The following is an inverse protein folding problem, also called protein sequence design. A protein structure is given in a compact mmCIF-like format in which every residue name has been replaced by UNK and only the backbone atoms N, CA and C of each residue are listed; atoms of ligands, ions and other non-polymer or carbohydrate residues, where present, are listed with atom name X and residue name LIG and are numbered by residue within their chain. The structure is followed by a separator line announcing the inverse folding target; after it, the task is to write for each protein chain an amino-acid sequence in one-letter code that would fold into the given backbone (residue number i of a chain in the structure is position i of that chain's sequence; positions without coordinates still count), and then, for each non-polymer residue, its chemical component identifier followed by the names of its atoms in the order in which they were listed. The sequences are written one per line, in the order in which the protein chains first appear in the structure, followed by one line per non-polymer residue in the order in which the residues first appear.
data_IF_207465061925
#
_entry.id   IF_207465061925
#
_cell.length_a   1.000
_cell.length_b   1.000
_cell.length_c   1.000
_cell.angle_alpha   90.00
_cell.angle_beta   90.00
_cell.angle_gamma   90.00
#
_symmetry.space_group_name_H-M   'P 1'
#
loop_
_entity.id
_entity.type
_entity.pdbx_description
1 polymer ?
#
# COMPACT_ATOMS: atom_id res chain seq x y z
N UNK A 1 21.68 22.29 -34.33
CA UNK A 1 22.84 23.59 -33.71
C UNK A 1 23.23 23.47 -32.72
N UNK A 2 24.64 23.19 -32.35
CA UNK A 2 24.83 22.79 -31.09
C UNK A 2 25.56 24.33 -30.58
N UNK A 3 25.35 24.84 -28.96
CA UNK A 3 25.70 25.90 -28.35
C UNK A 3 27.10 25.59 -27.92
N UNK A 4 28.10 26.78 -28.11
CA UNK A 4 29.15 26.53 -27.76
C UNK A 4 29.40 27.40 -26.16
N UNK A 5 30.50 26.14 -25.63
CA UNK A 5 31.03 26.75 -24.46
C UNK A 5 31.77 27.95 -24.71
N UNK A 6 31.78 28.85 -23.42
CA UNK A 6 32.74 30.03 -23.26
C UNK A 6 33.78 29.55 -22.46
N UNK A 7 34.64 29.94 -22.68
CA UNK A 7 36.21 29.05 -22.21
C UNK A 7 36.23 30.72 -21.13
N UNK A 8 36.47 31.00 -20.32
CA UNK A 8 36.92 31.77 -19.17
C UNK A 8 38.21 31.85 -19.09
N UNK A 9 39.74 32.81 -19.45
CA UNK A 9 40.77 32.66 -18.85
C UNK A 9 40.97 33.27 -17.82
N UNK A 10 41.27 32.77 -16.92
CA UNK A 10 41.60 33.14 -15.48
C UNK A 10 43.25 33.68 -15.69
N UNK A 11 43.48 35.43 -15.59
CA UNK A 11 44.44 35.88 -15.39
C UNK A 11 45.55 35.43 -13.85
N UNK A 12 47.02 35.08 -14.19
CA UNK A 12 47.74 34.62 -13.69
C UNK A 12 47.82 35.52 -11.93
N UNK A 13 47.50 34.45 -11.16
CA UNK A 13 47.91 35.21 -9.94
C UNK A 13 49.78 35.36 -9.29
N UNK A 14 50.03 36.22 -9.14
CA UNK A 14 51.45 36.48 -8.70
C UNK A 14 52.12 35.04 -7.72
N UNK A 15 53.40 35.04 -8.48
CA UNK A 15 54.26 33.76 -7.76
C UNK A 15 54.72 33.82 -6.14
N UNK A 16 54.18 35.12 -5.33
CA UNK A 16 54.85 35.45 -4.21
C UNK A 16 53.93 35.22 -3.18
N UNK A 17 52.38 34.98 -3.45
CA UNK A 17 51.61 34.09 -2.32
C UNK A 17 51.56 32.82 -1.79
N UNK A 18 51.71 32.01 -3.46
CA UNK A 18 51.94 30.46 -3.00
C UNK A 18 53.18 30.21 -2.57
N UNK A 19 54.02 30.71 -1.66
CA UNK A 19 54.68 29.84 -0.68
C UNK A 19 54.29 29.91 0.42
N UNK A 20 53.70 30.75 0.80
CA UNK A 20 53.17 31.39 2.09
C UNK A 20 51.30 30.31 2.57
N UNK A 21 51.40 29.98 1.46
CA UNK A 21 49.86 29.00 1.61
C UNK A 21 50.02 27.50 1.56
N UNK A 22 51.59 27.21 1.08
CA UNK A 22 52.10 25.82 1.15
C UNK A 22 52.67 25.26 2.96
N UNK A 23 53.48 26.16 3.55
CA UNK A 23 53.31 25.99 4.53
C UNK A 23 52.10 25.92 5.66
N UNK A 24 50.93 27.05 5.71
CA UNK A 24 50.02 26.49 6.21
C UNK A 24 49.79 25.21 6.40
N UNK A 25 49.06 24.74 5.07
CA UNK A 25 48.35 23.84 4.80
C UNK A 25 49.50 22.35 5.56
N UNK A 26 50.22 22.29 5.63
CA UNK A 26 51.54 21.24 5.79
C UNK A 26 51.64 21.04 7.02
N UNK A 27 51.26 22.68 7.89
CA UNK A 27 51.66 22.73 9.66
C UNK A 27 49.52 21.95 9.87
N UNK A 28 48.57 21.75 9.43
CA UNK A 28 47.53 21.50 9.34
C UNK A 28 47.32 20.10 8.99
N UNK A 29 48.30 19.56 8.40
CA UNK A 29 48.34 17.92 8.11
C UNK A 29 49.16 17.14 9.06
N UNK A 30 49.78 17.93 9.66
CA UNK A 30 50.45 17.05 10.79
C UNK A 30 49.69 16.86 12.42
N UNK A 31 48.84 17.29 12.39
CA UNK A 31 48.00 17.49 13.81
C UNK A 31 47.21 16.78 13.54
N UNK A 32 46.25 15.93 12.51
CA UNK A 32 45.34 14.84 12.54
C UNK A 32 46.03 13.43 12.20
N UNK A 33 46.71 13.46 13.52
CA UNK A 33 46.82 11.89 13.78
C UNK A 33 45.91 11.54 14.20
N UNK A 34 45.18 10.26 13.49
CA UNK A 34 44.06 9.37 13.95
C UNK A 34 44.34 9.19 15.73
N UNK A 35 44.07 10.18 16.90
CA UNK A 35 44.32 9.60 17.85
C UNK A 35 43.37 7.92 18.03
N UNK A 36 43.95 7.13 17.89
CA UNK A 36 43.20 5.32 18.08
C UNK A 36 43.63 5.33 19.71
N UNK A 37 42.99 5.53 20.45
CA UNK A 37 42.57 5.62 21.70
C UNK A 37 42.35 3.92 22.04
N UNK A 38 43.57 3.33 21.79
CA UNK A 38 43.69 1.66 21.87
C UNK A 38 42.96 1.78 23.67
N UNK A 39 41.90 1.19 24.14
CA UNK A 39 41.21 1.35 25.59
C UNK A 39 42.94 0.38 25.87
N UNK A 40 43.06 0.88 27.33
CA UNK A 40 44.15 0.24 27.65
C UNK A 40 43.30 -0.91 28.55
N UNK A 41 42.34 -0.74 28.33
CA UNK A 41 41.87 -1.89 29.03
C UNK A 41 40.83 -3.19 27.93
N UNK A 42 41.72 -3.83 27.64
CA UNK A 42 41.45 -5.27 27.02
C UNK A 42 41.17 -6.32 27.73
N UNK A 43 40.00 -6.90 28.04
CA UNK A 43 39.62 -8.15 28.47
C UNK A 43 40.52 -9.32 28.28
N UNK A 44 41.19 -9.68 29.28
CA UNK A 44 41.99 -10.94 29.49
C UNK A 44 41.79 -11.74 28.61
N UNK A 45 42.69 -12.43 27.61
CA UNK A 45 42.18 -13.42 26.56
C UNK A 45 41.96 -14.62 27.52
N UNK A 46 40.40 -15.24 27.40
CA UNK A 46 40.01 -16.19 27.91
C UNK A 46 38.58 -15.94 28.73
N UNK A 47 38.36 -14.18 29.26
CA UNK A 47 37.04 -13.83 30.26
C UNK A 47 35.89 -13.72 29.36
N UNK A 48 35.88 -15.01 28.52
CA UNK A 48 34.57 -14.86 27.66
C UNK A 48 33.22 -15.11 28.48
N UNK A 49 32.93 -13.69 28.65
CA UNK A 49 31.44 -13.44 29.24
C UNK A 49 30.88 -13.60 30.35
N UNK A 50 32.31 -14.64 31.13
CA UNK A 50 31.96 -14.83 32.83
C UNK A 50 32.21 -13.41 33.27
N UNK A 51 32.91 -13.09 32.78
CA UNK A 51 32.90 -11.19 34.22
C UNK A 51 31.92 -10.71 33.92
N UNK A 52 31.32 -10.64 32.88
CA UNK A 52 29.71 -10.13 32.53
C UNK A 52 28.71 -10.39 33.37
N UNK A 53 28.34 -11.94 33.32
CA UNK A 53 27.54 -12.46 33.90
C UNK A 53 27.99 -12.63 35.61
N UNK A 54 28.82 -12.08 36.07
CA UNK A 54 28.77 -11.72 37.64
C UNK A 54 27.35 -10.65 38.17
N UNK A 55 27.66 -9.85 36.94
CA UNK A 55 26.87 -8.44 37.62
C UNK A 55 25.63 -8.94 36.45
N UNK A 56 25.15 -8.92 35.63
CA UNK A 56 24.00 -9.65 34.49
C UNK A 56 23.22 -11.23 34.75
N UNK A 57 23.41 -11.06 36.11
CA UNK A 57 23.31 -12.82 36.44
C UNK A 57 21.75 -13.10 35.45
N UNK A 58 20.46 -12.23 35.36
CA UNK A 58 19.71 -13.02 34.76
C UNK A 58 19.79 -13.04 33.14
N UNK A 59 20.69 -12.96 32.51
CA UNK A 59 21.24 -14.01 31.31
C UNK A 59 21.78 -15.36 31.45
N UNK A 60 22.35 -15.83 32.67
CA UNK A 60 22.24 -17.02 32.90
C UNK A 60 20.79 -17.81 32.51
N UNK A 61 19.52 -17.24 33.00
CA UNK A 61 18.31 -17.72 32.23
C UNK A 61 18.46 -18.18 30.69
N UNK A 62 18.58 -17.09 30.18
CA UNK A 62 18.57 -16.67 28.72
C UNK A 62 19.77 -17.42 28.08
N UNK A 63 20.99 -18.41 28.20
CA UNK A 63 21.82 -18.98 28.02
C UNK A 63 21.03 -20.18 27.94
N UNK A 64 19.89 -20.93 29.07
CA UNK A 64 19.84 -21.82 29.25
C UNK A 64 18.25 -22.31 28.35
N UNK A 65 17.85 -21.02 27.51
CA UNK A 65 17.07 -21.03 26.09
C UNK A 65 17.24 -22.15 25.12
N UNK A 66 16.23 -22.51 24.35
CA UNK A 66 16.63 -23.59 23.59
C UNK A 66 17.48 -23.13 22.25
N UNK A 67 17.46 -21.95 22.12
CA UNK A 67 17.52 -21.18 21.13
C UNK A 67 18.32 -19.58 21.77
N UNK A 68 19.67 -19.72 21.78
CA UNK A 68 20.74 -18.65 21.95
C UNK A 68 21.40 -18.17 20.79
N UNK A 69 21.94 -17.22 20.76
CA UNK A 69 22.46 -16.08 19.95
C UNK A 69 23.90 -16.20 19.80
N UNK A 70 24.56 -17.30 18.48
CA UNK A 70 26.01 -17.81 18.51
C UNK A 70 26.96 -16.89 19.54
N UNK A 71 26.89 -15.58 19.18
CA UNK A 71 28.09 -15.08 20.07
C UNK A 71 27.67 -14.49 21.21
N UNK A 72 26.85 -14.80 22.02
CA UNK A 72 26.06 -15.18 23.53
C UNK A 72 26.32 -16.48 23.95
N UNK A 73 26.06 -17.34 23.07
CA UNK A 73 26.47 -18.85 23.46
C UNK A 73 28.18 -18.65 23.67
N UNK A 74 28.52 -18.16 23.18
CA UNK A 74 30.48 -18.28 22.97
C UNK A 74 30.68 -17.33 23.94
N UNK A 75 29.93 -16.33 25.02
CA UNK A 75 30.14 -15.08 25.90
C UNK A 75 30.87 -14.03 25.16
N UNK A 76 30.63 -13.88 23.92
CA UNK A 76 31.38 -12.99 22.83
C UNK A 76 30.32 -11.35 23.33
N UNK A 77 30.71 -11.04 24.06
CA UNK A 77 29.19 -9.81 24.69
C UNK A 77 29.67 -8.99 24.14
N UNK A 78 31.24 -8.49 24.15
CA UNK A 78 31.72 -7.17 23.39
C UNK A 78 31.79 -7.39 22.07
N UNK A 79 30.75 -8.66 21.46
CA UNK A 79 30.56 -8.28 19.85
C UNK A 79 29.70 -7.56 19.40
N UNK A 80 28.70 -7.28 20.51
CA UNK A 80 27.92 -6.75 19.99
C UNK A 80 27.97 -4.91 21.19
N UNK A 81 28.43 -5.07 22.37
CA UNK A 81 28.54 -4.20 23.59
C UNK A 81 29.67 -3.02 23.43
N UNK A 82 29.53 -2.22 23.70
CA UNK A 82 30.85 -1.19 24.47
C UNK A 82 30.77 -1.59 25.87
N UNK A 83 31.47 -1.77 26.77
CA UNK A 83 31.72 -2.29 28.54
C UNK A 83 31.69 -1.14 29.08
N UNK A 84 32.02 0.10 28.39
CA UNK A 84 32.01 1.42 29.38
C UNK A 84 31.58 2.51 29.05
N UNK A 85 31.43 2.82 28.22
CA UNK A 85 30.47 4.10 27.17
C UNK A 85 30.09 3.95 26.05
N UNK A 86 28.90 4.05 25.35
CA UNK A 86 28.55 4.37 24.12
C UNK A 86 27.44 4.93 24.04
N UNK A 87 27.23 5.89 22.89
CA UNK A 87 25.93 6.88 22.35
C UNK A 87 25.11 6.13 22.29
N UNK A 88 24.93 4.73 21.86
CA UNK A 88 23.62 4.46 21.42
C UNK A 88 23.21 3.49 23.01
N UNK A 89 21.92 3.51 23.03
CA UNK A 89 20.86 2.84 24.06
C UNK A 89 21.72 0.91 24.09
N UNK A 90 21.09 0.86 25.52
CA UNK A 90 22.24 -0.36 26.06
C UNK A 90 23.84 -0.86 25.77
N UNK A 91 24.61 0.29 25.70
CA UNK A 91 26.30 0.06 25.06
C UNK A 91 26.62 -0.53 23.94
N UNK A 92 25.21 -0.50 22.66
CA UNK A 92 25.97 -0.81 21.68
C UNK A 92 26.76 -0.20 21.14
N UNK A 93 27.15 -1.34 20.45
CA UNK A 93 28.85 -0.01 19.72
C UNK A 93 28.02 0.48 18.41
N UNK A 94 27.12 0.62 17.61
CA UNK A 94 26.65 1.27 16.75
C UNK A 94 25.28 0.95 17.13
N UNK A 95 24.30 1.90 15.92
CA UNK A 95 22.59 1.94 15.94
C UNK A 95 22.70 0.31 15.38
N UNK A 96 21.45 0.14 15.83
CA UNK A 96 20.77 -1.03 16.31
C UNK A 96 20.84 -1.88 14.19
N UNK A 97 20.40 -0.75 13.91
CA UNK A 97 19.87 -1.73 12.22
C UNK A 97 21.48 -2.07 11.99
N UNK A 98 22.30 -1.04 11.66
CA UNK A 98 23.79 -1.52 11.25
C UNK A 98 24.59 -2.93 12.42
N UNK A 99 24.21 -2.93 13.62
CA UNK A 99 25.07 -3.66 14.01
C UNK A 99 24.20 -5.19 13.71
N UNK A 100 23.28 -5.24 13.31
CA UNK A 100 22.55 -6.73 12.67
C UNK A 100 23.15 -7.14 11.26
N UNK A 101 22.84 -5.68 10.38
CA UNK A 101 23.19 -6.12 9.57
C UNK A 101 24.90 -6.02 9.10
N UNK A 102 25.90 -6.07 10.03
CA UNK A 102 26.84 -6.23 9.69
C UNK A 102 26.95 -7.62 9.46
N UNK A 103 26.59 -8.57 9.78
CA UNK A 103 26.61 -9.90 10.20
C UNK A 103 25.24 -10.25 9.14
N UNK A 104 24.40 -9.69 9.39
CA UNK A 104 23.03 -9.89 8.82
C UNK A 104 22.33 -9.79 7.29
N UNK A 105 23.79 -9.77 6.58
CA UNK A 105 23.07 -8.85 4.92
C UNK A 105 22.42 -9.06 3.95
N UNK A 106 21.80 -10.81 4.10
CA UNK A 106 21.24 -11.09 3.26
C UNK A 106 19.49 -10.81 3.45
N UNK A 107 19.40 -10.40 4.89
CA UNK A 107 17.68 -10.27 5.39
C UNK A 107 17.31 -8.83 4.43
N UNK A 108 18.03 -8.18 3.96
CA UNK A 108 17.72 -6.76 3.19
C UNK A 108 17.88 -7.06 1.65
N UNK A 109 18.21 -7.52 0.30
CA UNK A 109 18.81 -7.50 -0.67
C UNK A 109 18.22 -6.44 -1.54
N UNK A 110 19.23 -5.89 -2.20
CA UNK A 110 19.17 -4.73 -2.94
C UNK A 110 18.23 -4.92 -3.85
N UNK A 111 18.00 -6.09 -4.32
CA UNK A 111 16.85 -6.74 -5.36
C UNK A 111 15.32 -6.82 -4.92
N UNK A 112 15.19 -6.25 -3.74
CA UNK A 112 13.63 -7.09 -3.15
C UNK A 112 12.88 -5.71 -3.19
N UNK A 113 11.32 -6.50 -3.87
CA UNK A 113 10.56 -6.05 -4.29
C UNK A 113 9.33 -5.59 -3.45
N UNK A 114 10.07 -6.04 -2.15
CA UNK A 114 9.16 -5.96 -1.05
C UNK A 114 10.09 -6.08 0.01
N UNK A 115 9.89 -5.17 1.16
CA UNK A 115 10.51 -5.35 2.54
C UNK A 115 10.00 -5.02 3.81
N UNK A 116 9.40 -5.30 4.60
CA UNK A 116 8.38 -5.48 5.94
C UNK A 116 9.25 -3.99 6.19
N UNK A 117 8.11 -3.19 6.71
CA UNK A 117 8.88 -1.83 7.10
C UNK A 117 9.63 -1.69 8.43
N UNK A 118 9.19 -2.38 9.61
CA UNK A 118 10.08 -2.69 10.88
C UNK A 118 11.15 -3.34 10.20
N UNK A 119 11.58 -4.26 9.39
CA UNK A 119 12.89 -4.77 9.14
C UNK A 119 13.77 -3.63 8.48
N UNK A 120 13.25 -3.03 7.52
CA UNK A 120 13.68 -1.60 6.77
C UNK A 120 14.45 -0.50 7.74
N UNK A 121 13.69 -0.08 8.86
CA UNK A 121 14.21 0.96 10.45
C UNK A 121 14.63 0.01 10.89
N UNK A 122 15.46 -1.69 10.79
CA UNK A 122 16.04 -2.27 11.88
C UNK A 122 15.76 -2.24 13.16
N UNK A 123 14.33 -2.42 13.06
CA UNK A 123 13.79 -2.55 14.69
C UNK A 123 13.88 -4.32 14.67
N UNK A 124 14.89 -4.87 14.38
CA UNK A 124 14.70 -6.70 14.40
C UNK A 124 14.09 -7.18 16.09
N UNK A 125 14.20 -6.22 17.10
CA UNK A 125 13.84 -6.83 18.29
C UNK A 125 12.52 -6.77 18.59
N UNK A 126 11.46 -6.68 17.18
CA UNK A 126 9.90 -6.42 17.30
C UNK A 126 9.45 -8.31 17.28
N UNK A 127 10.28 -8.74 16.84
CA UNK A 127 9.99 -10.07 16.08
C UNK A 127 10.77 -10.88 16.92
N UNK A 128 12.56 -10.65 16.96
CA UNK A 128 13.86 -11.41 17.84
C UNK A 128 14.09 -10.87 19.19
N UNK A 129 14.17 -12.00 19.96
CA UNK A 129 15.06 -11.99 20.94
C UNK A 129 16.97 -12.18 20.29
N UNK A 130 17.48 -10.71 20.53
CA UNK A 130 18.73 -11.05 19.71
C UNK A 130 19.64 -11.24 20.82
N UNK A 131 19.35 -11.98 21.56
CA UNK A 131 20.43 -12.91 23.05
C UNK A 131 19.97 -14.19 23.33
N UNK A 132 18.26 -14.74 22.56
CA UNK A 132 17.70 -16.02 22.87
C UNK A 132 16.03 -16.39 23.54
N UNK A 133 16.07 -17.08 22.76
CA UNK A 133 14.53 -17.40 23.44
C UNK A 133 14.11 -19.14 23.16
N UNK A 134 13.07 -19.25 23.30
CA UNK A 134 12.65 -20.92 23.42
C UNK A 134 12.27 -21.00 22.02
N UNK A 135 12.00 -19.76 21.10
CA UNK A 135 11.05 -20.19 19.95
C UNK A 135 12.55 -20.04 18.97
N UNK A 136 12.29 -20.69 18.05
CA UNK A 136 13.33 -20.98 16.48
C UNK A 136 13.35 -20.00 15.97
N UNK A 137 14.41 -19.13 15.68
CA UNK A 137 15.37 -18.10 15.07
C UNK A 137 15.25 -16.95 16.25
N UNK A 138 15.24 -17.72 17.42
CA UNK A 138 15.31 -16.93 19.02
C UNK A 138 13.85 -15.72 18.78
N UNK A 139 13.12 -16.27 17.86
CA UNK A 139 11.63 -15.56 18.10
C UNK A 139 11.03 -14.93 19.25
N UNK A 140 10.23 -14.03 19.49
CA UNK A 140 9.51 -13.80 20.90
C UNK A 140 8.13 -14.47 21.34
N UNK A 141 7.61 -15.15 19.85
CA UNK A 141 6.61 -15.89 20.03
C UNK A 141 7.09 -16.75 18.92
N UNK A 142 6.22 -17.91 18.81
CA UNK A 142 5.99 -18.90 18.04
C UNK A 142 4.73 -18.98 16.78
N UNK A 143 4.49 -19.17 15.70
CA UNK A 143 3.91 -19.70 14.50
C UNK A 143 3.43 -18.24 14.33
N UNK A 144 2.40 -18.31 13.97
CA UNK A 144 1.41 -17.16 13.60
C UNK A 144 0.81 -15.83 14.65
N UNK A 145 0.91 -16.10 15.76
CA UNK A 145 0.67 -15.24 16.75
C UNK A 145 1.35 -14.36 17.54
N UNK A 146 2.67 -14.57 16.63
CA UNK A 146 3.65 -12.95 16.56
C UNK A 146 3.36 -12.45 15.16
N UNK A 147 3.04 -12.58 14.14
CA UNK A 147 2.36 -11.91 12.99
C UNK A 147 1.11 -11.19 13.48
N UNK A 148 0.21 -12.24 14.37
CA UNK A 148 -1.22 -11.14 14.36
C UNK A 148 -0.84 -10.52 15.85
N UNK A 149 0.57 -10.17 16.22
CA UNK A 149 0.50 -9.04 17.37
C UNK A 149 0.09 -7.74 16.55
N UNK A 150 0.33 -7.41 15.42
CA UNK A 150 0.67 -6.45 14.66
C UNK A 150 -0.78 -6.08 13.47
N UNK A 151 -0.87 -7.97 12.98
CA UNK A 151 -1.95 -7.95 12.11
C UNK A 151 -3.19 -8.29 12.51
N UNK A 152 -3.55 -7.20 13.24
CA UNK A 152 -5.08 -7.69 14.04
C UNK A 152 -6.25 -7.96 13.50
N UNK A 153 -6.35 -7.52 11.77
CA UNK A 153 -7.41 -7.76 11.23
C UNK A 153 -7.56 -8.61 10.37
N UNK A 154 -6.49 -9.31 10.32
CA UNK A 154 -6.19 -10.72 9.49
C UNK A 154 -5.93 -11.84 10.60
N UNK A 155 -6.00 -11.27 11.90
CA UNK A 155 -5.97 -12.33 12.95
C UNK A 155 -7.57 -12.81 13.13
N UNK A 156 -8.39 -11.57 13.17
CA UNK A 156 -9.91 -11.57 13.43
C UNK A 156 -10.39 -12.35 11.76
N UNK A 157 -9.99 -12.40 10.59
CA UNK A 157 -10.25 -13.01 9.57
C UNK A 157 -10.16 -14.44 9.52
N UNK A 158 -9.09 -14.51 9.50
CA UNK A 158 -8.63 -15.93 9.73
C UNK A 158 -9.04 -16.66 10.53
N UNK A 159 -9.24 -16.19 12.30
CA UNK A 159 -9.76 -16.65 13.60
C UNK A 159 -11.62 -16.73 12.92
N UNK A 160 -12.18 -16.10 12.71
CA UNK A 160 -13.71 -16.40 11.99
C UNK A 160 -14.07 -17.02 11.10
N UNK A 161 -12.81 -17.14 10.31
CA UNK A 161 -13.46 -18.16 9.10
C UNK A 161 -13.70 -19.49 9.04
N UNK A 162 -14.72 -19.63 8.74
CA UNK A 162 -15.56 -20.88 8.79
C UNK A 162 -14.26 -22.33 8.03
N UNK A 163 -14.23 -21.68 6.67
CA UNK A 163 -12.97 -22.68 6.41
C UNK A 163 -11.70 -22.05 6.48
N UNK A 164 -10.91 -22.70 7.29
CA UNK A 164 -9.06 -22.26 7.04
C UNK A 164 -8.58 -22.95 6.19
N UNK A 165 -7.66 -22.17 5.39
CA UNK A 165 -6.54 -23.06 4.82
C UNK A 165 -5.80 -23.34 5.52
N UNK A 166 -5.54 -25.08 5.34
CA UNK A 166 -4.99 -26.25 6.14
C UNK A 166 -3.27 -25.57 6.52
N UNK A 167 -2.86 -24.75 5.47
CA UNK A 167 -1.39 -24.73 5.43
C UNK A 167 -0.83 -23.37 6.91
N UNK A 168 -2.05 -22.52 6.87
CA UNK A 168 -2.30 -21.76 8.82
C UNK A 168 -1.72 -22.66 9.56
N UNK A 169 -1.83 -23.95 9.30
CA UNK A 169 -2.44 -24.32 10.68
C UNK A 169 -1.17 -25.83 10.52
N UNK A 170 -0.49 -25.76 9.38
CA UNK A 170 0.64 -26.87 9.76
C UNK A 170 2.03 -26.32 8.93
N UNK A 171 2.81 -27.17 9.65
CA UNK A 171 4.23 -26.72 8.86
C UNK A 171 5.22 -25.37 9.59
N UNK A 172 4.87 -24.01 8.87
CA UNK A 172 5.77 -22.93 9.24
C UNK A 172 4.49 -21.99 9.44
N UNK A 173 2.71 -22.24 9.23
CA UNK A 173 2.02 -21.39 9.33
C UNK A 173 2.08 -20.16 8.62
N UNK A 174 1.65 -19.21 8.52
CA UNK A 174 2.10 -17.94 7.58
C UNK A 174 3.44 -18.24 6.47
N UNK A 175 4.50 -18.21 7.21
CA UNK A 175 6.02 -18.55 6.66
C UNK A 175 5.56 -19.61 5.45
N UNK A 176 4.39 -20.46 5.29
CA UNK A 176 4.77 -21.68 4.23
C UNK A 176 4.44 -20.82 3.08
N UNK A 177 3.83 -19.70 2.77
CA UNK A 177 3.75 -18.77 1.57
C UNK A 177 4.01 -17.33 1.65
N UNK A 178 4.98 -16.95 2.53
CA UNK A 178 5.45 -15.42 3.14
C UNK A 178 6.75 -15.25 3.44
N UNK A 179 7.67 -14.47 2.89
CA UNK A 179 9.17 -14.02 3.70
C UNK A 179 8.45 -12.63 4.68
N UNK A 180 8.94 -13.09 5.92
CA UNK A 180 8.55 -12.17 6.87
C UNK A 180 9.55 -10.72 6.80
N UNK A 181 11.02 -10.77 6.28
CA UNK A 181 12.03 -9.77 6.05
C UNK A 181 12.19 -8.99 4.45
N UNK A 182 11.60 -10.02 3.51
CA UNK A 182 11.78 -9.35 2.56
C UNK A 182 10.90 -10.16 1.34
N UNK A 183 11.24 -10.07 -0.24
CA UNK A 183 11.00 -10.74 -1.04
C UNK A 183 11.32 -10.24 -2.57
N UNK A 184 12.16 -10.65 -3.42
CA UNK A 184 12.18 -10.31 -4.45
C UNK A 184 11.46 -11.37 -5.69
N UNK A 185 10.43 -11.94 -5.27
CA UNK A 185 9.27 -12.04 -6.16
C UNK A 185 8.26 -11.61 -6.29
N UNK A 186 7.54 -11.40 -5.05
CA UNK A 186 6.23 -10.79 -5.09
C UNK A 186 6.32 -9.96 -3.91
N UNK A 187 5.02 -8.94 -3.27
CA UNK A 187 4.87 -8.17 -2.19
C UNK A 187 4.79 -9.25 -1.25
N UNK A 188 5.91 -9.65 -0.71
CA UNK A 188 6.38 -10.97 0.68
C UNK A 188 5.94 -12.16 0.35
N UNK A 189 5.87 -12.63 -0.81
CA UNK A 189 5.53 -14.22 -1.50
C UNK A 189 7.13 -14.74 -1.34
N UNK A 190 7.12 -15.91 -1.25
CA UNK A 190 8.29 -16.64 -1.11
C UNK A 190 8.95 -17.22 -2.69
N UNK A 191 7.40 -17.24 -3.60
CA UNK A 191 7.10 -17.18 -5.21
C UNK A 191 6.70 -16.14 -5.62
N UNK A 192 6.78 -16.04 -7.20
CA UNK A 192 6.07 -15.11 -7.91
C UNK A 192 4.71 -15.17 -7.67
N UNK A 193 2.95 -14.55 -7.50
CA UNK A 193 1.89 -14.58 -7.63
C UNK A 193 1.55 -16.21 -8.12
N UNK A 194 0.20 -16.54 -7.42
CA UNK A 194 -0.10 -17.74 -8.12
C UNK A 194 0.11 -17.67 -10.21
N UNK A 195 -0.32 -19.28 -10.52
CA UNK A 195 -0.42 -20.23 -9.61
C UNK A 195 1.08 -20.90 -8.95
N UNK A 196 2.58 -20.18 -9.32
CA UNK A 196 3.50 -20.69 -8.80
C UNK A 196 3.35 -21.15 -7.24
N UNK A 197 3.16 -20.21 -6.80
CA UNK A 197 3.21 -20.64 -5.32
C UNK A 197 2.32 -21.50 -4.52
N UNK A 198 0.76 -21.86 -5.16
CA UNK A 198 0.18 -22.50 -5.08
C UNK A 198 0.30 -23.82 -5.49
N UNK A 199 1.22 -24.29 -6.83
CA UNK A 199 1.53 -25.79 -7.07
C UNK A 199 2.71 -26.33 -5.92
N UNK A 200 3.54 -25.62 -5.55
CA UNK A 200 4.14 -25.98 -4.78
C UNK A 200 3.51 -27.33 -4.19
N UNK A 201 2.05 -27.21 -3.49
CA UNK A 201 1.54 -28.33 -2.65
C UNK A 201 0.12 -29.00 -3.20
N UNK A 202 -0.23 -28.05 -4.62
CA UNK A 202 -1.85 -28.36 -5.30
C UNK A 202 -0.81 -28.99 -6.37
N UNK A 203 -1.82 -30.23 -7.00
CA UNK A 203 -1.45 -31.21 -8.13
C UNK A 203 -2.55 -30.56 -9.28
N UNK A 204 -2.40 -29.63 -9.90
CA UNK A 204 -3.81 -29.26 -10.75
C UNK A 204 -4.21 -30.37 -12.37
N UNK A 205 -3.09 -31.20 -12.08
CA UNK A 205 -3.16 -32.87 -13.26
C UNK A 205 -3.72 -33.47 -12.42
N UNK A 206 -3.98 -33.62 -11.41
CA UNK A 206 -4.94 -34.91 -11.01
C UNK A 206 -6.55 -34.67 -11.55
N UNK A 207 -7.09 -36.02 -12.24
CA UNK A 207 -8.79 -35.87 -11.82
C UNK A 207 -9.89 -35.17 -10.74
N UNK A 208 -9.50 -35.30 -9.56
CA UNK A 208 -9.91 -34.92 -8.60
C UNK A 208 -9.90 -33.46 -8.10
N UNK A 209 -8.79 -32.39 -8.70
CA UNK A 209 -8.73 -30.91 -9.21
C UNK A 209 -9.54 -30.81 -10.35
N UNK A 210 -9.51 -31.53 -11.42
CA UNK A 210 -10.49 -30.85 -12.79
C UNK A 210 -11.91 -30.96 -11.96
N UNK A 211 -12.37 -32.57 -11.43
CA UNK A 211 -13.52 -32.52 -11.03
C UNK A 211 -14.31 -31.33 -10.25
N UNK A 212 -13.16 -31.18 -9.52
CA UNK A 212 -13.57 -29.62 -8.40
C UNK A 212 -13.86 -28.61 -9.09
N UNK A 213 -13.36 -28.53 -10.03
CA UNK A 213 -13.45 -27.06 -10.88
C UNK A 213 -14.46 -27.23 -12.21
N UNK A 214 -14.96 -28.39 -12.34
CA UNK A 214 -15.59 -28.99 -13.28
C UNK A 214 -15.39 -28.89 -14.34
N UNK A 215 -14.23 -29.15 -14.84
CA UNK A 215 -13.13 -29.55 -15.76
C UNK A 215 -12.99 -28.27 -16.35
N UNK A 216 -12.92 -27.05 -15.95
CA UNK A 216 -12.66 -26.02 -16.82
C UNK A 216 -11.38 -25.94 -16.30
N UNK A 217 -10.60 -24.83 -17.61
CA UNK A 217 -9.15 -25.14 -17.38
C UNK A 217 -8.10 -23.76 -16.71
N UNK A 218 -8.51 -24.26 -16.03
CA UNK A 218 -7.94 -23.06 -14.91
C UNK A 218 -6.67 -23.31 -14.26
N UNK A 219 -5.87 -24.39 -14.89
CA UNK A 219 -4.57 -24.84 -14.11
C UNK A 219 -3.59 -24.03 -14.35
N UNK A 220 -3.67 -22.61 -15.31
CA UNK A 220 -3.00 -21.83 -14.76
C UNK A 220 -3.43 -20.61 -14.72
N UNK A 221 -4.63 -20.09 -14.00
CA UNK A 221 -5.48 -19.21 -13.70
C UNK A 221 -4.80 -18.62 -12.02
N UNK A 222 -5.30 -17.51 -12.32
CA UNK A 222 -4.70 -16.29 -10.55
C UNK A 222 -5.46 -17.61 -9.32
N UNK A 223 -5.42 -18.33 -8.69
CA UNK A 223 -6.20 -18.96 -7.69
C UNK A 223 -6.79 -17.98 -7.02
N UNK A 224 -5.90 -16.81 -6.50
CA UNK A 224 -6.03 -15.87 -5.73
C UNK A 224 -7.53 -14.66 -6.02
N UNK A 225 -7.58 -14.70 -7.43
CA UNK A 225 -8.85 -14.03 -7.75
C UNK A 225 -10.11 -15.06 -7.22
N UNK A 226 -10.07 -16.36 -7.46
CA UNK A 226 -11.17 -16.57 -6.50
C UNK A 226 -11.31 -16.86 -5.13
N UNK A 227 -9.93 -18.03 -4.64
CA UNK A 227 -10.01 -18.08 -3.29
C UNK A 227 -9.15 -16.96 -2.60
N UNK A 228 -9.56 -16.88 -1.69
CA UNK A 228 -9.23 -16.55 -0.28
C UNK A 228 -7.94 -17.51 0.21
N UNK A 229 -6.83 -17.04 0.00
CA UNK A 229 -5.60 -18.13 0.70
C UNK A 229 -5.90 -18.26 2.38
N UNK A 230 -6.22 -17.34 3.33
CA UNK A 230 -6.31 -17.41 4.52
C UNK A 230 -7.36 -18.10 5.15
N UNK A 231 -8.67 -18.07 4.14
CA UNK A 231 -9.94 -18.15 5.00
C UNK A 231 -11.09 -18.07 4.52
N UNK A 232 -12.04 -18.42 4.54
CA UNK A 232 -13.49 -18.07 4.13
C UNK A 232 -14.77 -18.62 4.38
N UNK A 233 -15.90 -17.92 4.85
CA UNK A 233 -17.01 -18.67 4.95
C UNK A 233 -17.64 -19.72 4.09
N UNK A 234 -16.57 -19.30 2.82
CA UNK A 234 -17.34 -20.05 1.94
C UNK A 234 -16.31 -21.57 1.26
N UNK A 235 -17.17 -22.71 1.32
CA UNK A 235 -16.37 -24.28 1.38
C UNK A 235 -15.37 -24.05 0.06
N UNK A 236 -14.50 -24.79 -0.23
CA UNK A 236 -13.46 -24.31 -0.83
C UNK A 236 -12.56 -22.92 -1.09
N UNK A 237 -12.78 -22.25 0.23
CA UNK A 237 -12.06 -21.14 0.79
C UNK A 237 -12.37 -19.95 -0.38
N UNK A 238 -13.34 -20.14 -1.19
CA UNK A 238 -13.78 -19.08 -2.63
C UNK A 238 -14.23 -17.98 -1.37
N UNK A 239 -14.07 -16.54 -2.04
CA UNK A 239 -13.99 -15.19 -0.95
C UNK A 239 -15.60 -14.89 -0.73
N UNK A 240 -15.56 -14.31 0.00
CA UNK A 240 -16.85 -14.55 0.80
C UNK A 240 -17.63 -13.79 0.20
N UNK A 241 -17.47 -12.57 -0.85
CA UNK A 241 -17.95 -12.12 -1.91
C UNK A 241 -18.06 -12.78 -2.95
N UNK A 242 -18.81 -13.43 -2.94
CA UNK A 242 -18.98 -14.57 -3.96
C UNK A 242 -20.55 -14.30 -5.12
N UNK A 243 -20.54 -14.65 -6.52
CA UNK A 243 -21.58 -14.65 -6.89
C UNK A 243 -22.56 -15.95 -6.91
N UNK A 244 -23.73 -16.24 -6.53
CA UNK A 244 -24.55 -17.42 -6.02
C UNK A 244 -24.64 -18.39 -7.05
N UNK A 245 -24.31 -17.94 -8.70
CA UNK A 245 -24.43 -19.15 -9.57
C UNK A 245 -23.04 -20.14 -9.20
N UNK A 246 -21.94 -19.19 -8.55
CA UNK A 246 -20.45 -19.54 -8.54
C UNK A 246 -20.55 -20.31 -7.19
N UNK A 247 -21.21 -19.93 -6.22
CA UNK A 247 -21.30 -20.59 -5.02
C UNK A 247 -21.91 -22.20 -4.69
N UNK A 248 -23.13 -21.95 -5.82
CA UNK A 248 -24.03 -23.08 -6.26
C UNK A 248 -23.55 -24.36 -6.53
N UNK A 249 -22.29 -23.67 -8.16
CA UNK A 249 -21.67 -24.52 -9.00
C UNK A 249 -22.40 -24.52 -9.97
N UNK A 250 -23.45 -23.33 -10.45
CA UNK A 250 -24.23 -23.35 -11.61
C UNK A 250 -23.09 -22.44 -12.43
N UNK A 251 -22.45 -23.43 -13.24
CA UNK A 251 -21.57 -22.29 -14.36
C UNK A 251 -22.26 -22.51 -14.79
N UNK A 252 -23.14 -23.28 -15.81
CA UNK A 252 -23.48 -23.45 -16.91
C UNK A 252 -24.79 -22.09 -17.28
N UNK A 253 -25.48 -21.25 -15.74
CA UNK A 253 -26.07 -20.08 -16.34
C UNK A 253 -25.53 -18.92 -16.86
N UNK A 254 -24.02 -19.06 -16.96
CA UNK A 254 -23.53 -17.95 -17.82
C UNK A 254 -22.86 -18.86 -18.71
N UNK A 255 -22.12 -20.29 -18.49
CA UNK A 255 -21.10 -20.54 -19.77
C UNK A 255 -22.14 -21.63 -20.77
N UNK A 256 -21.66 -21.91 -21.98
CA UNK A 256 -21.99 -22.53 -23.21
C UNK A 256 -22.70 -23.90 -22.50
N UNK A 257 -21.42 -24.42 -22.11
CA UNK A 257 -21.17 -25.80 -21.36
C UNK A 257 -20.05 -26.12 -20.57
N UNK A 258 -19.94 -27.30 -19.55
CA UNK A 258 -19.16 -27.69 -18.36
C UNK A 258 -17.44 -27.28 -19.45
N UNK A 259 -16.55 -26.83 -18.66
CA UNK A 259 -15.24 -26.83 -18.85
C UNK A 259 -15.04 -25.61 -19.92
N UNK A 260 -16.10 -24.89 -20.50
CA UNK A 260 -15.87 -23.60 -21.84
C UNK A 260 -16.16 -22.66 -21.51
N UNK A 261 -14.86 -21.48 -21.53
CA UNK A 261 -14.83 -20.24 -20.95
C UNK A 261 -16.01 -19.43 -22.03
N UNK A 262 -16.20 -20.11 -23.29
CA UNK A 262 -17.18 -19.32 -23.58
C UNK A 262 -18.63 -18.92 -22.86
N UNK A 263 -19.09 -17.38 -22.94
CA UNK A 263 -20.33 -17.44 -22.45
C UNK A 263 -21.44 -17.79 -23.87
N UNK A 264 -23.16 -17.69 -23.16
CA UNK A 264 -24.06 -17.97 -23.29
C UNK A 264 -24.40 -17.01 -24.31
N UNK A 265 -23.64 -15.41 -24.13
CA UNK A 265 -24.52 -14.31 -24.48
C UNK A 265 -23.63 -13.26 -24.40
N UNK A 266 -23.43 -11.85 -25.07
CA UNK A 266 -22.33 -11.11 -24.84
C UNK A 266 -22.75 -10.73 -23.21
N UNK A 267 -21.63 -10.06 -22.88
CA UNK A 267 -21.66 -9.56 -20.90
C UNK A 267 -23.06 -8.80 -20.51
N UNK A 268 -23.45 -7.54 -21.13
CA UNK A 268 -24.43 -6.95 -20.58
C UNK A 268 -25.79 -7.50 -20.98
N UNK A 269 -26.04 -8.92 -21.69
CA UNK A 269 -27.30 -9.20 -22.42
C UNK A 269 -26.96 -10.45 -21.28
N UNK A 270 -26.41 -10.79 -20.64
CA UNK A 270 -25.89 -12.22 -20.18
C UNK A 270 -26.43 -11.50 -18.70
N UNK A 271 -25.80 -10.79 -18.03
CA UNK A 271 -26.22 -10.25 -16.86
C UNK A 271 -27.83 -10.26 -16.77
N UNK A 272 -28.20 -9.10 -17.84
CA UNK A 272 -29.64 -8.66 -17.79
C UNK A 272 -30.78 -10.23 -17.81
N UNK A 273 -30.52 -10.82 -18.01
CA UNK A 273 -31.23 -12.02 -17.94
C UNK A 273 -31.82 -12.51 -16.05
N UNK A 274 -31.05 -12.18 -15.12
CA UNK A 274 -31.09 -12.09 -14.00
C UNK A 274 -30.97 -10.60 -13.21
N UNK A 275 -30.50 -10.25 -14.12
CA UNK A 275 -30.10 -8.42 -12.95
C UNK A 275 -31.33 -7.37 -14.60
N UNK A 276 -31.87 -7.81 -14.61
CA UNK A 276 -33.08 -7.24 -15.72
C UNK A 276 -33.56 -5.82 -15.04
N UNK A 277 -33.76 -5.03 -13.79
CA UNK A 277 -34.22 -4.72 -13.54
C UNK A 277 -33.25 -3.24 -13.38
N UNK A 278 -32.29 -3.78 -13.04
CA UNK A 278 -31.07 -2.93 -12.47
C UNK A 278 -30.12 -2.35 -14.14
N UNK A 279 -30.38 -3.28 -14.59
CA UNK A 279 -29.78 -3.09 -16.49
C UNK A 279 -30.77 -2.41 -17.08
N UNK A 280 -31.88 -2.21 -16.84
CA UNK A 280 -32.65 -1.22 -17.57
C UNK A 280 -32.95 0.03 -17.05
N UNK A 281 -32.81 0.25 -15.86
CA UNK A 281 -33.16 1.40 -15.11
C UNK A 281 -31.62 2.14 -15.63
N UNK A 282 -30.25 1.67 -15.53
CA UNK A 282 -29.16 2.11 -15.87
C UNK A 282 -29.63 2.61 -17.35
N UNK A 283 -30.01 2.16 -18.72
CA UNK A 283 -30.11 2.48 -19.56
C UNK A 283 -31.10 3.11 -20.17
N UNK A 284 -31.87 3.50 -18.79
CA UNK A 284 -32.96 4.40 -19.25
C UNK A 284 -32.45 6.24 -18.87
N UNK A 285 -31.66 5.99 -18.15
CA UNK A 285 -31.11 7.63 -17.48
C UNK A 285 -30.55 8.38 -19.09
N UNK A 286 -30.15 9.34 -19.03
CA UNK A 286 -29.70 10.37 -19.75
C UNK A 286 -28.59 10.30 -20.31
N UNK A 287 -27.34 10.11 -19.29
CA UNK A 287 -26.07 9.67 -19.42
C UNK A 287 -25.85 8.04 -18.82
N UNK A 288 -25.06 7.21 -19.81
CA UNK A 288 -25.19 5.99 -19.23
C UNK A 288 -23.11 6.15 -19.35
N UNK A 289 -22.30 5.41 -18.31
CA UNK A 289 -21.18 5.37 -18.33
C UNK A 289 -20.57 5.12 -19.05
N UNK A 290 -19.78 5.44 -20.10
CA UNK A 290 -19.16 4.47 -21.41
C UNK A 290 -18.89 3.25 -21.26
N UNK A 291 -17.89 2.35 -20.43
CA UNK A 291 -17.48 1.50 -20.16
C UNK A 291 -18.40 0.44 -20.01
N UNK A 292 -19.85 0.85 -19.76
CA UNK A 292 -20.94 -0.21 -19.71
C UNK A 292 -21.66 -0.89 -21.02
N UNK A 293 -21.19 0.13 -21.89
CA UNK A 293 -21.41 0.03 -23.40
C UNK A 293 -20.65 -0.86 -24.64
N UNK A 294 -19.64 -0.59 -23.64
CA UNK A 294 -18.14 -1.55 -24.56
C UNK A 294 -18.54 -2.78 -24.93
N UNK A 295 -17.63 -3.57 -25.14
CA UNK A 295 -17.73 -5.32 -25.44
C UNK A 295 -17.58 -5.85 -23.74
N UNK A 296 -16.94 -5.12 -23.31
CA UNK A 296 -16.25 -6.23 -21.94
C UNK A 296 -17.57 -5.47 -20.99
N UNK A 297 -18.25 -4.18 -20.92
CA UNK A 297 -19.59 -3.91 -20.54
C UNK A 297 -19.35 -4.22 -18.34
N UNK A 298 -20.23 -4.82 -18.25
CA UNK A 298 -20.26 -4.98 -16.32
C UNK A 298 -18.72 -5.35 -15.95
N UNK A 299 -18.54 -6.64 -16.37
CA UNK A 299 -16.75 -6.83 -16.55
C UNK A 299 -15.74 -6.15 -16.04
N UNK A 300 -16.14 -4.62 -16.72
CA UNK A 300 -14.52 -3.69 -16.96
C UNK A 300 -14.98 -3.13 -15.19
N UNK A 301 -15.96 -3.18 -14.51
CA UNK A 301 -15.22 -3.20 -12.66
C UNK A 301 -15.70 -4.53 -12.03
N UNK A 302 -16.68 -5.30 -12.48
CA UNK A 302 -16.92 -6.09 -11.49
C UNK A 302 -16.44 -7.50 -12.06
N UNK A 303 -15.91 -8.70 -11.25
CA UNK A 303 -15.86 -10.04 -11.48
C UNK A 303 -17.11 -10.66 -11.12
N UNK A 304 -17.41 -11.30 -11.88
CA UNK A 304 -18.73 -12.42 -12.02
C UNK A 304 -18.66 -13.60 -11.43
N UNK A 305 -17.40 -14.18 -10.40
CA UNK A 305 -17.18 -15.32 -9.76
C UNK A 305 -16.73 -15.02 -8.51
N UNK A 306 -15.96 -14.16 -8.00
CA UNK A 306 -15.61 -14.09 -6.31
C UNK A 306 -14.56 -12.78 -6.37
N UNK A 307 -14.70 -12.04 -5.19
CA UNK A 307 -13.76 -11.07 -5.13
C UNK A 307 -13.28 -11.24 -3.29
N UNK A 308 -12.47 -9.94 -3.02
CA UNK A 308 -12.89 -9.56 -1.61
C UNK A 308 -13.58 -8.52 -1.76
N UNK A 309 -13.74 -7.80 -2.53
CA UNK A 309 -13.92 -6.47 -2.76
C UNK A 309 -15.77 -6.31 -2.69
N UNK A 310 -16.64 -5.52 -1.61
CA UNK A 310 -18.07 -5.89 -2.06
C UNK A 310 -18.63 -5.80 -3.47
N UNK A 311 -19.77 -5.94 -3.68
CA UNK A 311 -20.83 -5.89 -4.75
C UNK A 311 -19.41 -6.36 -6.26
N UNK A 312 -18.91 -7.54 -5.81
CA UNK A 312 -17.81 -8.10 -6.99
C UNK A 312 -17.01 -6.91 -7.55
N UNK A 313 -16.55 -5.86 -6.50
CA UNK A 313 -15.39 -5.02 -7.74
C UNK A 313 -14.38 -5.95 -7.58
N UNK A 314 -13.49 -5.86 -8.98
CA UNK A 314 -12.23 -6.00 -8.96
C UNK A 314 -10.83 -5.81 -8.12
N UNK A 315 -11.75 -4.82 -7.57
CA UNK A 315 -10.09 -3.79 -6.32
C UNK A 315 -10.84 -2.85 -5.76
N UNK A 316 -10.33 -2.31 -4.89
CA UNK A 316 -10.85 -1.16 -4.25
C UNK A 316 -11.63 0.11 -5.10
N UNK A 317 -12.67 1.01 -4.64
CA UNK A 317 -12.61 2.05 -5.66
C UNK A 317 -12.32 2.95 -6.48
N UNK A 318 -10.99 2.89 -5.24
CA UNK A 318 -9.85 4.00 -6.34
C UNK A 318 -8.70 3.16 -7.30
N UNK A 319 -9.07 1.98 -7.11
CA UNK A 319 -8.03 1.24 -7.89
C UNK A 319 -8.94 0.72 -9.18
N UNK A 320 -10.50 0.75 -9.09
CA UNK A 320 -11.33 -0.02 -10.09
C UNK A 320 -11.41 1.65 -11.11
N UNK A 321 -11.72 2.62 -10.52
CA UNK A 321 -11.78 3.75 -11.28
C UNK A 321 -10.62 4.48 -11.75
N UNK A 322 -9.64 4.26 -10.87
CA UNK A 322 -8.05 4.75 -11.25
C UNK A 322 -7.58 4.26 -12.56
N UNK A 323 -7.96 2.87 -13.09
CA UNK A 323 -7.73 2.14 -14.14
C UNK A 323 -8.07 3.19 -15.48
N UNK A 324 -8.81 4.26 -15.51
CA UNK A 324 -9.20 4.84 -16.55
C UNK A 324 -9.34 6.63 -16.15
N UNK A 325 -9.79 6.70 -14.72
CA UNK A 325 -9.03 8.15 -14.35
C UNK A 325 -7.59 8.38 -13.15
N UNK A 326 -7.07 8.09 -14.05
CA UNK A 326 -5.74 8.04 -13.78
C UNK A 326 -5.14 9.51 -13.23
N UNK A 327 -5.46 10.51 -13.64
CA UNK A 327 -5.08 11.91 -13.27
C UNK A 327 -6.22 12.17 -11.89
N UNK A 328 -6.89 11.34 -11.83
CA UNK A 328 -7.76 12.07 -10.44
C UNK A 328 -7.55 11.78 -9.32
N UNK A 329 -6.94 10.15 -9.54
CA UNK A 329 -6.26 9.10 -8.62
C UNK A 329 -4.61 9.92 -8.11
N UNK A 330 -3.93 10.28 -8.92
CA UNK A 330 -2.74 10.98 -8.64
C UNK A 330 -2.83 12.30 -8.38
N UNK A 331 -4.26 13.38 -8.57
CA UNK A 331 -4.34 14.07 -7.53
C UNK A 331 -5.13 14.27 -6.08
N UNK A 332 -5.65 13.15 -5.99
CA UNK A 332 -5.99 12.81 -4.77
C UNK A 332 -4.92 12.13 -3.71
N UNK A 333 -4.16 11.36 -4.55
CA UNK A 333 -2.74 10.95 -3.87
C UNK A 333 -2.01 11.96 -3.21
N UNK A 334 -1.85 12.92 -4.61
CA UNK A 334 -0.52 14.15 -3.77
C UNK A 334 -1.21 14.57 -2.86
N UNK A 335 -2.78 15.07 -2.87
CA UNK A 335 -3.62 15.82 -1.61
C UNK A 335 -3.29 15.13 -0.36
N UNK A 336 -3.37 14.08 -0.28
CA UNK A 336 -2.90 12.90 0.69
C UNK A 336 -1.56 13.33 1.10
N UNK A 337 -0.71 13.64 0.56
CA UNK A 337 0.71 13.48 0.82
C UNK A 337 1.18 14.92 1.16
N UNK A 338 0.37 16.12 0.74
CA UNK A 338 0.42 17.64 1.34
C UNK A 338 -0.65 18.35 1.95
N UNK A 339 -0.89 17.54 2.98
CA UNK A 339 -2.00 18.17 3.53
C UNK A 339 -2.10 19.38 4.54
N UNK A 340 -0.99 20.39 4.29
CA UNK A 340 -0.34 21.15 4.39
C UNK A 340 -1.30 22.52 3.61
N UNK A 341 -1.02 22.47 2.18
CA UNK A 341 -1.02 23.20 1.01
C UNK A 341 -2.42 23.01 -0.20
N UNK A 342 -3.02 21.50 0.66
CA UNK A 342 -4.10 21.39 -0.14
C UNK A 342 -5.18 20.92 1.12
N UNK A 343 -6.37 21.30 0.46
CA UNK A 343 -7.96 20.69 1.12
C UNK A 343 -8.41 20.05 0.08
N UNK A 344 -8.49 18.45 0.40
CA UNK A 344 -9.07 17.60 -0.65
C UNK A 344 -10.54 16.87 0.50
N UNK A 345 -11.96 16.95 -0.17
CA UNK A 345 -12.94 16.48 0.21
C UNK A 345 -13.07 15.37 0.70
N UNK A 346 -13.51 14.91 2.10
CA UNK A 346 -13.15 14.17 2.78
C UNK A 346 -13.71 12.64 2.36
N UNK A 347 -15.01 12.74 1.49
CA UNK A 347 -15.25 11.22 0.64
C UNK A 347 -14.32 11.18 -0.66
N UNK A 348 -12.85 12.39 -1.02
CA UNK A 348 -12.81 12.28 -2.17
C UNK A 348 -11.19 11.72 -1.58
N UNK A 349 -10.75 11.74 -0.59
CA UNK A 349 -9.37 11.72 0.29
C UNK A 349 -9.64 10.31 0.60
N UNK A 350 -10.95 9.88 1.15
CA UNK A 350 -11.32 7.93 1.37
C UNK A 350 -11.25 7.51 -0.19
N UNK A 351 -11.06 7.95 -0.83
CA UNK A 351 -11.52 7.26 -2.16
C UNK A 351 -12.98 6.67 -2.32
N UNK A 352 -13.59 7.30 -2.13
CA UNK A 352 -15.31 7.59 -2.18
C UNK A 352 -15.75 8.26 -3.09
N UNK A 353 -15.53 7.44 -4.10
CA UNK A 353 -15.79 8.49 -5.47
C UNK A 353 -17.03 7.96 -5.86
N UNK A 354 -17.86 6.99 -5.42
CA UNK A 354 -19.38 7.07 -5.46
C UNK A 354 -19.93 7.65 -4.43
N UNK A 355 -19.41 8.37 -3.23
CA UNK A 355 -20.25 9.06 -2.52
C UNK A 355 -20.87 9.94 -3.26
N UNK A 356 -20.62 10.88 -4.32
CA UNK A 356 -21.07 11.58 -5.67
C UNK A 356 -21.42 11.57 -6.58
N UNK A 357 -20.42 10.26 -7.25
CA UNK A 357 -21.26 9.69 -8.54
C UNK A 357 -21.99 8.40 -8.39
N UNK A 358 -22.67 8.00 -9.54
CA UNK A 358 -23.22 6.69 -9.61
C UNK A 358 -22.29 5.97 -11.06
N UNK A 359 -21.60 5.36 -10.59
CA UNK A 359 -20.85 4.52 -11.67
C UNK A 359 -21.38 4.06 -12.05
N UNK A 360 -22.85 3.85 -12.56
CA UNK A 360 -23.63 3.36 -13.89
C UNK A 360 -24.00 4.18 -15.04
N UNK A 361 -24.96 5.18 -13.80
CA UNK A 361 -25.97 6.09 -14.91
C UNK A 361 -26.26 7.24 -14.11
N UNK A 362 -26.58 8.34 -14.84
CA UNK A 362 -27.54 9.19 -14.15
C UNK A 362 -27.79 10.20 -14.89
N UNK A 363 -28.82 11.19 -14.49
CA UNK A 363 -29.52 11.99 -15.37
C UNK A 363 -28.67 13.31 -15.65
N UNK A 364 -27.57 13.58 -14.35
CA UNK A 364 -26.68 15.07 -14.37
C UNK A 364 -25.53 14.38 -14.71
N UNK A 365 -24.87 15.89 -15.64
CA UNK A 365 -23.35 15.33 -15.80
C UNK A 365 -22.29 15.36 -15.07
N UNK A 366 -21.01 14.54 -15.60
CA UNK A 366 -20.50 13.77 -14.60
C UNK A 366 -20.52 12.87 -13.77
N UNK A 367 -21.82 12.17 -13.99
CA UNK A 367 -22.73 11.15 -13.30
C UNK A 367 -22.89 11.17 -11.85
N UNK A 368 -23.42 12.94 -11.67
CA UNK A 368 -23.63 13.02 -10.50
C UNK A 368 -24.70 12.30 -9.94
N UNK A 369 -25.14 11.91 -8.44
CA UNK A 369 -26.18 11.03 -8.25
C UNK A 369 -27.61 12.11 -8.08
N UNK A 370 -27.55 13.32 -7.53
CA UNK A 370 -28.71 14.13 -7.12
C UNK A 370 -28.76 14.97 -8.09
N UNK A 371 -30.21 15.64 -8.23
CA UNK A 371 -31.10 16.62 -9.38
C UNK A 371 -30.07 17.81 -8.98
N UNK A 372 -29.76 18.39 -7.78
CA UNK A 372 -29.25 19.30 -7.77
C UNK A 372 -27.77 19.36 -6.92
N UNK A 373 -26.82 20.11 -8.17
CA UNK A 373 -25.30 19.68 -7.84
C UNK A 373 -25.00 20.41 -6.68
N UNK A 374 -25.63 21.37 -6.29
CA UNK A 374 -25.18 22.31 -5.09
C UNK A 374 -25.93 22.26 -4.25
N UNK A 375 -27.06 22.19 -3.70
CA UNK A 375 -27.74 21.96 -2.55
C UNK A 375 -27.71 20.43 -2.39
N UNK A 376 -28.80 19.44 -2.97
CA UNK A 376 -28.75 18.28 -2.49
C UNK A 376 -27.34 17.61 -2.12
N UNK A 377 -26.41 17.95 -3.12
CA UNK A 377 -25.25 16.95 -3.14
C UNK A 377 -24.28 17.23 -1.68
N UNK A 378 -24.19 18.58 -2.21
CA UNK A 378 -23.07 19.61 -0.55
C UNK A 378 -23.83 19.17 0.45
N UNK A 379 -24.91 19.74 0.51
CA UNK A 379 -25.49 20.46 1.57
C UNK A 379 -26.03 19.42 2.56
N UNK A 380 -25.54 18.01 2.22
CA UNK A 380 -25.84 16.67 2.77
C UNK A 380 -25.01 16.61 3.72
N UNK A 381 -23.31 17.35 3.83
CA UNK A 381 -22.39 17.44 4.81
C UNK A 381 -22.12 18.59 5.35
N UNK A 382 -22.48 19.77 4.26
CA UNK A 382 -22.43 21.51 4.66
C UNK A 382 -23.66 22.34 4.70
N UNK A 383 -23.42 23.17 6.03
CA UNK A 383 -24.30 23.77 5.89
C UNK A 383 -23.92 25.22 5.15
N UNK A 384 -24.48 25.20 3.89
CA UNK A 384 -24.44 25.81 2.93
C UNK A 384 -24.99 27.38 3.24
N UNK A 385 -26.07 27.65 4.11
CA UNK A 385 -27.04 28.77 4.22
C UNK A 385 -25.53 29.88 4.93
N UNK A 386 -25.12 29.14 5.69
CA UNK A 386 -23.93 30.28 6.24
C UNK A 386 -22.29 30.79 5.53
N UNK A 387 -22.45 30.07 4.44
CA UNK A 387 -20.95 30.01 3.70
C UNK A 387 -21.25 31.53 2.77
N UNK A 388 -21.99 31.41 1.74
CA UNK A 388 -21.98 32.86 1.00
C UNK A 388 -23.25 33.48 1.04
N UNK A 389 -23.04 34.67 0.36
CA UNK A 389 -23.95 35.44 0.56
C UNK A 389 -24.25 35.74 -0.93
N UNK A 390 -23.75 34.81 -1.76
CA UNK A 390 -24.27 34.19 -3.48
C UNK A 390 -25.24 33.46 -4.07
N UNK A 391 -26.39 34.25 -4.45
CA UNK A 391 -27.42 33.23 -4.80
C UNK A 391 -26.62 32.06 -4.97
N UNK A 392 -27.42 30.88 -5.17
CA UNK A 392 -27.06 29.21 -5.84
C UNK A 392 -28.29 28.86 -6.44
N UNK A 393 -28.47 28.05 -7.26
CA UNK A 393 -29.31 26.95 -7.42
C UNK A 393 -29.45 27.19 -9.02
N UNK A 394 -30.74 26.37 -9.59
CA UNK A 394 -31.31 26.31 -11.00
C UNK A 394 -31.16 27.44 -11.53
N UNK A 395 -32.15 28.41 -11.02
CA UNK A 395 -32.03 29.40 -10.98
C UNK A 395 -31.43 30.77 -11.20
N UNK A 396 -30.00 30.78 -10.84
CA UNK A 396 -29.15 31.66 -10.90
C UNK A 396 -28.28 31.08 -12.23
N UNK A 397 -27.88 31.81 -13.04
CA UNK A 397 -26.72 31.83 -14.04
C UNK A 397 -25.62 32.19 -14.16
N UNK A 398 -24.57 30.95 -13.80
CA UNK A 398 -23.16 31.04 -13.88
C UNK A 398 -22.64 32.33 -15.27
N UNK A 399 -22.23 33.64 -14.92
CA UNK A 399 -22.22 34.63 -16.18
C UNK A 399 -20.99 34.56 -17.38
N UNK A 400 -20.27 33.12 -16.53
CA UNK A 400 -18.78 32.95 -17.34
C UNK A 400 -19.49 31.99 -18.33
N UNK A 401 -20.55 31.20 -18.25
CA UNK A 401 -21.33 30.33 -19.06
C UNK A 401 -22.58 30.38 -19.26
N UNK A 402 -23.31 30.92 -19.92
CA UNK A 402 -24.75 31.67 -20.37
C UNK A 402 -25.93 30.10 -19.93
N UNK A 403 -25.25 28.51 -20.22
CA UNK A 403 -26.27 28.04 -19.92
C UNK A 403 -25.75 27.14 -18.86
N UNK A 404 -24.98 27.19 -17.91
CA UNK A 404 -24.72 26.41 -16.66
C UNK A 404 -25.55 27.87 -15.48
N UNK A 405 -26.24 26.77 -14.23
CA UNK A 405 -26.55 27.51 -13.10
C UNK A 405 -25.55 27.59 -12.53
N UNK A 406 -25.38 28.93 -11.50
CA UNK A 406 -24.43 28.97 -10.56
C UNK A 406 -24.53 28.10 -9.16
N UNK A 407 -23.65 27.46 -8.81
CA UNK A 407 -23.33 26.07 -7.77
C UNK A 407 -22.41 26.42 -6.99
N UNK A 408 -22.02 25.47 -6.09
CA UNK A 408 -20.91 25.23 -5.26
C UNK A 408 -20.00 24.89 -6.23
N UNK A 409 -19.84 24.06 -7.01
CA UNK A 409 -18.83 23.72 -8.57
C UNK A 409 -18.19 25.38 -9.16
N UNK A 410 -19.19 25.99 -8.87
CA UNK A 410 -19.05 27.72 -10.46
C UNK A 410 -17.61 27.79 -9.33
N UNK A 411 -17.11 27.63 -8.38
CA UNK A 411 -16.34 27.74 -7.06
C UNK A 411 -15.47 27.24 -6.81
N UNK A 412 -16.06 25.76 -6.46
CA UNK A 412 -15.02 25.00 -5.87
C UNK A 412 -14.76 23.51 -6.72
N UNK A 413 -13.63 22.96 -6.47
CA UNK A 413 -13.24 21.75 -7.11
C UNK A 413 -13.29 20.77 -5.76
N UNK A 414 -14.34 19.82 -6.03
CA UNK A 414 -14.46 18.59 -5.02
C UNK A 414 -13.33 17.57 -4.56
N UNK A 415 -12.69 17.60 -6.34
CA UNK A 415 -11.60 16.44 -5.78
C UNK A 415 -9.98 16.88 -6.09
N UNK A 416 -10.24 18.29 -5.20
CA UNK A 416 -8.85 18.71 -5.49
C UNK A 416 -8.13 19.71 -6.14
N UNK A 417 -7.76 20.63 -6.10
CA UNK A 417 -6.93 21.39 -7.08
C UNK A 417 -5.28 21.65 -7.23
N UNK A 418 -4.72 21.14 -6.55
CA UNK A 418 -3.19 21.33 -6.72
C UNK A 418 -2.26 22.32 -5.88
N UNK A 419 -3.48 23.50 -5.62
CA UNK A 419 -2.34 24.36 -4.73
C UNK A 419 -3.80 25.37 -4.25
N UNK A 420 -4.74 25.25 -3.37
CA UNK A 420 -5.65 26.08 -2.94
C UNK A 420 -6.06 25.50 -2.02
N UNK A 421 -6.43 25.90 -0.29
CA UNK A 421 -6.66 25.21 0.87
C UNK A 421 -7.98 25.30 0.82
N UNK A 422 -8.77 26.42 0.29
CA UNK A 422 -9.68 26.56 0.53
C UNK A 422 -10.45 25.51 -1.14
N UNK A 423 -9.90 24.57 -1.68
CA UNK A 423 -10.35 24.17 -3.09
C UNK A 423 -11.68 25.02 -4.01
N UNK A 424 -10.86 26.25 -3.92
CA UNK A 424 -11.72 27.03 -4.67
C UNK A 424 -10.50 27.03 -6.51
N UNK A 425 -11.69 26.92 -7.47
CA UNK A 425 -11.01 26.68 -8.53
C UNK A 425 -9.88 28.05 -9.52
N UNK A 426 -9.98 28.93 -8.50
CA UNK A 426 -9.03 29.73 -8.90
C UNK A 426 -7.29 29.61 -7.81
N UNK A 427 -6.35 30.42 -8.06
CA UNK A 427 -5.21 30.23 -6.80
C UNK A 427 -5.54 31.30 -5.71
N UNK A 428 -6.38 32.35 -6.04
CA UNK A 428 -6.72 33.26 -5.27
C UNK A 428 -8.41 33.67 -4.85
N UNK A 429 -8.77 34.03 -3.80
CA UNK A 429 -10.43 34.09 -3.61
C UNK A 429 -10.49 35.77 -4.75
N UNK A 430 -9.22 36.50 -4.83
CA UNK A 430 -9.48 37.42 -5.59
C UNK A 430 -9.81 37.11 -7.08
N UNK A 431 -8.77 36.41 -7.98
CA UNK A 431 -8.86 35.68 -8.97
C UNK A 431 -10.42 35.45 -9.20
N UNK A 432 -10.51 34.72 -8.27
CA UNK A 432 -12.06 33.98 -8.64
C UNK A 432 -13.32 35.13 -8.36
N UNK A 433 -13.21 36.25 -7.96
CA UNK A 433 -14.21 37.53 -7.57
C UNK A 433 -14.01 37.95 -9.19
N UNK A 434 -13.01 38.50 -9.62
CA UNK A 434 -13.01 38.95 -10.97
C UNK A 434 -13.53 38.54 -11.72
N UNK A 435 -13.74 36.79 -11.98
CA UNK A 435 -14.31 36.71 -13.23
C UNK A 435 -16.01 36.97 -13.32
N UNK A 436 -16.51 36.97 -12.38
CA UNK A 436 -18.12 37.78 -12.22
C UNK A 436 -17.98 39.35 -11.76
N UNK A 437 -17.12 40.14 -11.18
CA UNK A 437 -17.36 41.19 -10.88
C UNK A 437 -16.15 42.51 -11.54
N UNK A 438 -16.45 42.07 -12.76
CA UNK A 438 -14.91 42.95 -13.23
C UNK A 438 -15.18 44.79 -13.23
N UNK A 439 -16.28 45.20 -12.93
CA UNK A 439 -16.42 46.48 -12.69
C UNK A 439 -16.23 47.09 -11.78
N UNK A 440 -15.72 46.14 -10.07
CA UNK A 440 -15.71 46.71 -8.96
C UNK A 440 -14.48 46.57 -8.46
N UNK A 441 -13.55 46.53 -9.24
CA UNK A 441 -11.94 46.45 -9.14
C UNK A 441 -11.23 47.14 -9.92
N UNK A 442 -11.67 48.81 -9.93
CA UNK A 442 -10.90 49.89 -10.07
C UNK A 442 -9.99 50.44 -8.67
#
# INVERSE_FOLDING_TARGET
MPRSRKTIKIKGINSRYATLFSLCLISFLVCAAPVHSESKFKLKLGAKGQTCLKCHEAFNKTLKSRFVHPLLKKGECIGCHVPHTSSHKGLLKTDRAKLCHDCHKEVLPENALSSHEVVVEGNCKTCHDSHGSNNKFMLLKSGNELCFDCHKDMSEDVRNARFKHKSLEKGKGCLNCHDPHSSAKSSFLLESRAPSLCLKCHQTNKVSFAKKHMNYPVQNADCSSCHNPHGSHNRGIIFDVAHAAVTEGKCTECHQQPGSLKTKKKTTQLCRECHQDMVDQTFNKNRVHWPLVDKVGCVNCHDPHATKEKKLLKGSIVNVCGRCHADTVQLQEWSIKNPKNERICEPVKKGNCIACHSPHAADKVLLIKEQDLSIDLCGRCHEWQTHSTHPIGEKFVDIRAKNLSLTCLSCHTACGTGNNPTMLTFSTTHELCIQCHVERIK
#
